data_IF_630155606483
#
_entry.id   IF_630155606483
#
_cell.length_a   1.000
_cell.length_b   1.000
_cell.length_c   1.000
_cell.angle_alpha   90.00
_cell.angle_beta   90.00
_cell.angle_gamma   90.00
#
_symmetry.space_group_name_H-M   'P 1'
#
loop_
_entity.id
_entity.type
_entity.pdbx_description
1 polymer ?
#
# COMPACT_ATOMS: atom_id res chain seq x y z
N UNK A 1 -15.33 -16.78 -33.84
CA UNK A 1 -15.10 -16.98 -32.12
C UNK A 1 -14.24 -15.69 -32.38
N UNK A 2 -14.14 -14.64 -31.45
CA UNK A 2 -13.55 -13.59 -31.24
C UNK A 2 -12.17 -13.89 -30.85
N UNK A 3 -10.92 -13.45 -31.68
CA UNK A 3 -9.47 -13.63 -30.65
C UNK A 3 -9.66 -12.73 -29.43
N UNK A 4 -10.34 -12.64 -28.90
CA UNK A 4 -10.13 -11.56 -27.52
C UNK A 4 -11.15 -12.36 -26.30
N UNK A 5 -9.47 -11.82 -25.69
CA UNK A 5 -9.55 -13.01 -24.32
C UNK A 5 -8.99 -11.91 -22.87
N UNK A 6 -8.92 -12.23 -21.79
CA UNK A 6 -8.54 -11.54 -20.87
C UNK A 6 -7.07 -11.08 -20.65
N UNK A 7 -6.26 -12.48 -21.54
CA UNK A 7 -5.02 -11.89 -22.07
C UNK A 7 -4.94 -11.46 -23.52
N UNK A 8 -5.91 -11.09 -24.19
CA UNK A 8 -5.74 -10.42 -25.15
C UNK A 8 -7.26 -9.39 -25.57
N UNK A 9 -6.89 -8.41 -24.51
CA UNK A 9 -8.44 -7.57 -24.24
C UNK A 9 -8.52 -6.74 -25.69
N UNK A 10 -9.52 -6.45 -26.44
CA UNK A 10 -9.94 -5.56 -27.27
C UNK A 10 -10.31 -4.09 -26.68
N UNK A 11 -9.02 -3.26 -27.39
CA UNK A 11 -9.00 -1.95 -27.04
C UNK A 11 -9.97 -1.35 -27.86
N UNK A 12 -11.15 -0.68 -26.98
CA UNK A 12 -12.58 0.27 -27.54
C UNK A 12 -12.82 1.12 -27.17
N UNK A 13 -13.70 2.22 -27.82
CA UNK A 13 -13.76 3.40 -27.02
C UNK A 13 -15.16 3.69 -26.40
N UNK A 14 -15.27 4.88 -25.64
CA UNK A 14 -16.24 5.22 -24.87
C UNK A 14 -17.17 5.73 -25.68
N UNK A 15 -18.27 5.39 -26.00
CA UNK A 15 -19.46 6.15 -26.67
C UNK A 15 -20.35 7.23 -25.84
N UNK A 16 -20.48 6.29 -24.49
CA UNK A 16 -21.00 7.36 -24.02
C UNK A 16 -20.87 7.16 -21.84
N UNK A 17 -21.33 8.38 -21.50
CA UNK A 17 -20.71 8.11 -20.05
C UNK A 17 -21.32 9.39 -18.96
N UNK A 18 -22.04 9.14 -18.49
CA UNK A 18 -23.22 9.93 -17.90
C UNK A 18 -23.41 9.17 -16.29
N UNK A 19 -23.75 10.62 -15.43
CA UNK A 19 -24.63 9.83 -14.09
C UNK A 19 -25.89 9.67 -13.84
N UNK A 20 -25.89 8.42 -13.63
CA UNK A 20 -27.42 8.28 -13.52
C UNK A 20 -28.22 8.17 -12.00
N UNK A 21 -27.54 9.13 -11.29
CA UNK A 21 -28.13 9.73 -10.07
C UNK A 21 -28.07 11.41 -10.10
N UNK A 22 -29.49 11.18 -9.42
CA UNK A 22 -29.88 12.55 -9.18
C UNK A 22 -29.43 13.48 -8.31
N UNK A 23 -28.80 15.04 -8.55
CA UNK A 23 -28.73 15.64 -7.43
C UNK A 23 -28.60 15.57 -6.07
N UNK A 24 -27.61 16.00 -5.10
CA UNK A 24 -27.81 14.93 -3.26
C UNK A 24 -27.85 13.55 -3.32
N UNK A 25 -27.42 12.72 -4.63
CA UNK A 25 -26.95 11.39 -3.86
C UNK A 25 -26.08 11.27 -3.43
N UNK A 26 -26.02 9.97 -2.40
CA UNK A 26 -24.42 9.98 -1.31
C UNK A 26 -23.82 9.21 -2.15
N UNK A 27 -24.26 8.04 -3.84
CA UNK A 27 -23.60 7.48 -4.61
C UNK A 27 -23.13 8.06 -5.90
N UNK A 28 -22.32 8.17 -6.52
CA UNK A 28 -21.95 7.92 -8.03
C UNK A 28 -22.38 6.76 -8.68
N UNK A 29 -23.07 6.66 -10.00
CA UNK A 29 -23.97 5.42 -10.75
C UNK A 29 -23.51 6.18 -12.09
N UNK A 30 -22.80 5.48 -13.15
CA UNK A 30 -22.70 6.25 -14.00
C UNK A 30 -23.14 4.95 -14.79
N UNK A 31 -23.68 5.33 -16.35
CA UNK A 31 -24.25 4.73 -17.79
C UNK A 31 -23.10 4.75 -18.55
N UNK A 32 -22.63 3.66 -19.06
CA UNK A 32 -21.43 3.62 -19.70
C UNK A 32 -21.42 3.25 -20.73
N UNK A 33 -21.54 2.91 -22.45
CA UNK A 33 -21.40 2.29 -23.61
C UNK A 33 -19.87 2.16 -24.36
N UNK A 34 -19.63 1.13 -24.36
CA UNK A 34 -18.60 0.86 -25.09
C UNK A 34 -18.66 0.53 -26.59
N UNK A 35 -17.74 1.21 -27.42
CA UNK A 35 -17.95 0.74 -28.81
C UNK A 35 -17.42 -0.64 -29.33
N UNK A 36 -18.17 -1.20 -29.97
CA UNK A 36 -18.00 -2.83 -29.92
C UNK A 36 -17.01 -2.99 -31.52
N UNK A 37 -17.43 -1.89 -32.33
CA UNK A 37 -17.04 -1.62 -33.85
C UNK A 37 -16.75 -2.90 -34.68
N UNK A 38 -16.23 -3.28 -35.52
CA UNK A 38 -15.39 -3.96 -35.31
C UNK A 38 -15.08 -5.42 -35.15
N UNK A 39 -15.29 -5.34 -33.89
CA UNK A 39 -14.72 -6.42 -32.88
C UNK A 39 -14.88 -7.84 -33.39
N UNK A 40 -15.75 -8.40 -33.84
CA UNK A 40 -16.77 -9.64 -34.13
C UNK A 40 -16.98 -10.04 -32.84
N UNK A 41 -17.05 -9.34 -31.29
CA UNK A 41 -17.48 -9.68 -30.05
C UNK A 41 -19.00 -10.19 -29.84
N UNK A 42 -19.05 -11.34 -29.26
CA UNK A 42 -20.90 -11.46 -29.19
C UNK A 42 -20.91 -11.58 -27.59
N UNK A 43 -21.83 -11.55 -26.75
CA UNK A 43 -22.00 -11.38 -25.85
C UNK A 43 -23.41 -11.90 -25.93
N UNK A 44 -24.42 -12.31 -24.38
CA UNK A 44 -25.63 -12.34 -24.34
C UNK A 44 -25.80 -11.56 -22.92
N UNK A 45 -27.64 -11.61 -22.48
CA UNK A 45 -27.92 -10.36 -21.87
C UNK A 45 -27.44 -11.76 -20.65
N UNK A 46 -27.00 -10.84 -19.57
CA UNK A 46 -26.39 -11.80 -18.26
C UNK A 46 -24.83 -11.89 -18.05
N UNK A 47 -24.58 -11.87 -19.25
CA UNK A 47 -22.58 -12.09 -19.43
C UNK A 47 -22.23 -11.11 -18.50
N UNK A 48 -20.76 -11.31 -18.33
CA UNK A 48 -20.68 -9.88 -17.52
C UNK A 48 -18.95 -9.34 -18.53
N UNK A 49 -18.97 -8.24 -18.55
CA UNK A 49 -17.62 -7.55 -19.15
C UNK A 49 -16.36 -7.11 -18.21
N UNK A 50 -15.40 -7.41 -18.56
CA UNK A 50 -14.01 -7.36 -17.99
C UNK A 50 -13.40 -6.04 -18.39
N UNK A 51 -13.03 -5.24 -18.00
CA UNK A 51 -13.07 -4.11 -17.74
C UNK A 51 -11.43 -4.10 -16.97
N UNK A 52 -10.13 -3.75 -18.10
CA UNK A 52 -8.70 -3.54 -17.29
C UNK A 52 -8.64 -2.07 -16.78
N UNK A 53 -8.75 -1.47 -15.49
CA UNK A 53 -8.04 -0.67 -15.29
C UNK A 53 -7.03 0.18 -15.83
N UNK A 54 -6.78 1.57 -15.63
CA UNK A 54 -5.14 1.92 -15.22
C UNK A 54 -5.61 2.60 -14.26
N UNK A 55 -4.37 2.52 -13.35
CA UNK A 55 -3.93 3.35 -11.61
C UNK A 55 -4.01 4.93 -11.86
N UNK A 56 -4.61 5.64 -11.41
CA UNK A 56 -4.37 7.17 -11.50
C UNK A 56 -3.36 7.52 -11.53
N UNK A 57 -2.46 8.29 -12.29
CA UNK A 57 -1.62 8.91 -12.52
C UNK A 57 -1.07 9.63 -11.51
N UNK A 58 -1.75 10.47 -10.91
CA UNK A 58 -1.63 11.27 -9.32
C UNK A 58 -0.59 10.29 -8.11
N UNK A 59 -1.76 8.97 -8.13
CA UNK A 59 -1.43 8.13 -7.08
C UNK A 59 0.35 7.18 -7.34
N UNK A 60 0.16 7.10 -8.94
CA UNK A 60 1.49 7.25 -9.28
C UNK A 60 2.29 7.73 -9.01
N UNK A 61 2.73 8.69 -9.39
CA UNK A 61 3.82 10.03 -9.29
C UNK A 61 3.61 10.21 -7.58
N UNK A 62 2.93 10.50 -7.03
CA UNK A 62 3.00 10.13 -5.34
C UNK A 62 3.92 9.26 -4.99
N UNK A 63 3.52 7.44 -5.02
CA UNK A 63 4.18 6.69 -4.83
C UNK A 63 5.77 6.75 -5.26
N UNK A 64 6.23 7.33 -6.58
CA UNK A 64 7.22 7.45 -7.08
C UNK A 64 8.49 8.69 -6.02
N UNK A 65 7.55 9.98 -5.93
CA UNK A 65 7.98 10.67 -5.11
C UNK A 65 8.23 10.44 -3.71
N UNK A 66 7.55 9.60 -2.73
CA UNK A 66 7.73 9.21 -1.88
C UNK A 66 9.04 8.31 -1.46
N UNK A 67 8.95 7.43 -2.56
CA UNK A 67 10.61 6.63 -2.70
C UNK A 67 11.89 7.69 -3.22
N UNK A 68 11.25 8.22 -3.84
CA UNK A 68 12.63 9.38 -4.67
C UNK A 68 12.88 8.56 -5.97
N UNK A 69 12.17 8.03 -6.95
CA UNK A 69 12.35 7.50 -7.93
C UNK A 69 11.35 8.14 -8.94
N UNK A 70 12.50 8.01 -10.04
CA UNK A 70 12.06 8.85 -11.51
C UNK A 70 10.68 8.41 -11.94
N UNK A 71 10.85 7.16 -11.71
CA UNK A 71 9.48 6.25 -12.59
C UNK A 71 10.29 5.59 -14.04
N UNK A 72 11.38 6.20 -14.36
CA UNK A 72 12.40 5.21 -15.91
C UNK A 72 13.20 4.26 -15.13
N UNK A 73 13.33 3.91 -14.05
CA UNK A 73 14.25 2.65 -13.21
C UNK A 73 13.48 1.39 -14.07
N UNK A 74 14.65 0.57 -14.32
CA UNK A 74 13.75 -0.84 -15.15
C UNK A 74 13.36 -2.15 -13.84
N UNK A 75 12.04 -2.55 -13.92
CA UNK A 75 11.79 -3.70 -13.20
C UNK A 75 10.86 -4.69 -14.11
N UNK A 76 11.57 -6.01 -13.23
CA UNK A 76 10.91 -7.29 -13.75
C UNK A 76 9.54 -7.39 -13.11
N UNK A 77 8.34 -7.52 -14.15
CA UNK A 77 7.13 -8.00 -13.61
C UNK A 77 7.37 -9.58 -14.11
N UNK A 78 5.59 -9.83 -13.83
CA UNK A 78 4.74 -10.59 -14.61
C UNK A 78 4.83 -10.58 -15.72
N UNK A 79 4.42 -9.57 -16.12
CA UNK A 79 4.73 -9.79 -18.57
C UNK A 79 5.60 -9.24 -19.12
N UNK A 80 7.01 -9.71 -18.11
CA UNK A 80 7.76 -8.83 -18.66
C UNK A 80 8.99 -7.98 -17.71
N UNK A 81 10.15 -7.27 -18.36
CA UNK A 81 10.58 -6.07 -17.89
C UNK A 81 9.70 -4.78 -18.38
N UNK A 82 9.56 -3.63 -17.77
CA UNK A 82 9.11 -2.47 -18.23
C UNK A 82 9.59 -1.41 -17.01
N UNK A 83 9.52 -0.51 -17.24
CA UNK A 83 9.80 0.65 -16.48
C UNK A 83 8.66 0.77 -15.39
N UNK A 84 9.50 1.42 -13.95
CA UNK A 84 8.70 1.38 -12.88
C UNK A 84 7.41 2.20 -13.09
N UNK A 85 7.43 3.47 -13.61
CA UNK A 85 5.82 3.92 -13.88
C UNK A 85 5.38 3.13 -14.65
N UNK A 86 5.39 2.53 -15.79
CA UNK A 86 4.56 1.46 -16.08
C UNK A 86 3.97 0.58 -15.75
N UNK A 87 4.80 -0.50 -14.50
CA UNK A 87 4.48 -0.99 -14.00
C UNK A 87 3.42 -0.62 -13.25
N UNK A 88 3.39 0.21 -12.56
CA UNK A 88 2.35 1.04 -11.60
C UNK A 88 1.10 1.19 -11.63
N UNK A 89 1.44 1.92 -12.98
CA UNK A 89 0.35 2.01 -14.00
C UNK A 89 -0.89 0.95 -14.16
N UNK A 90 -0.15 -0.19 -15.07
CA UNK A 90 -0.79 -0.78 -15.55
C UNK A 90 -0.41 -2.32 -15.38
N UNK A 91 0.50 -2.94 -14.34
CA UNK A 91 0.63 -4.38 -13.85
C UNK A 91 0.15 -4.23 -12.32
N UNK A 92 0.40 -3.32 -11.65
CA UNK A 92 0.35 -3.76 -10.14
C UNK A 92 -1.15 -2.69 -9.46
N UNK A 93 -1.74 -3.51 -8.52
CA UNK A 93 -2.79 -2.54 -7.64
C UNK A 93 -2.00 -2.02 -6.87
N UNK A 94 -2.37 -0.57 -7.10
CA UNK A 94 -1.54 0.63 -5.94
C UNK A 94 -2.50 1.54 -5.08
N UNK A 95 -3.97 0.78 -5.24
CA UNK A 95 -4.49 1.04 -4.16
C UNK A 95 -5.27 0.61 -2.55
N UNK A 96 -4.19 -0.54 -2.55
CA UNK A 96 -4.97 -1.08 -1.37
C UNK A 96 -3.47 -1.85 -1.36
N UNK A 97 -2.84 -1.97 -0.09
CA UNK A 97 -1.52 -2.60 0.27
C UNK A 97 -1.61 -3.78 0.13
N UNK A 98 -0.70 -4.75 -0.01
CA UNK A 98 -0.76 -5.94 -0.34
C UNK A 98 -0.26 -6.64 1.06
N UNK A 99 -0.28 -7.67 1.31
CA UNK A 99 -0.17 -8.66 2.66
C UNK A 99 0.80 -9.38 2.31
N UNK A 100 1.45 -9.49 1.43
CA UNK A 100 2.63 -10.61 0.83
C UNK A 100 3.51 -9.21 0.72
N UNK A 101 3.43 -7.85 0.34
CA UNK A 101 4.44 -6.67 0.54
C UNK A 101 4.92 -6.30 1.78
N UNK A 102 3.83 -6.42 2.40
CA UNK A 102 4.15 -6.28 4.85
C UNK A 102 5.26 -7.75 4.53
N UNK A 103 4.69 -8.49 4.49
CA UNK A 103 5.40 -9.77 5.08
C UNK A 103 6.97 -9.66 4.57
N UNK A 104 7.05 -9.35 3.26
CA UNK A 104 8.67 -8.97 2.61
C UNK A 104 9.01 -7.93 3.03
N UNK A 105 8.94 -6.86 4.52
CA UNK A 105 9.60 -5.76 5.03
C UNK A 105 10.61 -6.55 5.73
N UNK A 106 10.24 -7.74 6.58
CA UNK A 106 10.67 -8.45 7.50
C UNK A 106 12.42 -7.85 7.47
N UNK A 107 12.82 -8.72 6.58
CA UNK A 107 14.71 -8.94 6.05
C UNK A 107 15.03 -7.40 6.41
N UNK A 108 14.21 -6.58 6.20
CA UNK A 108 14.69 -4.76 5.84
C UNK A 108 14.72 -4.16 7.37
N UNK A 109 13.40 -4.67 7.84
CA UNK A 109 13.72 -3.98 9.24
C UNK A 109 14.41 -4.39 9.83
N UNK A 110 14.94 -5.57 9.97
CA UNK A 110 15.98 -6.07 11.12
C UNK A 110 17.81 -6.15 10.25
N UNK A 111 17.59 -5.25 9.70
CA UNK A 111 19.35 -5.04 9.01
C UNK A 111 19.29 -3.89 9.41
N UNK A 112 20.37 -3.60 10.70
CA UNK A 112 21.28 -3.66 10.85
C UNK A 112 21.87 -2.43 12.27
N UNK A 113 20.63 -1.76 12.60
CA UNK A 113 20.85 -1.01 13.50
C UNK A 113 20.23 -1.58 15.04
N UNK A 114 21.62 -2.50 15.84
CA UNK A 114 20.99 -2.76 17.05
C UNK A 114 20.05 -2.04 17.58
N UNK A 115 19.67 -2.70 18.54
CA UNK A 115 18.43 -2.10 19.32
C UNK A 115 19.41 -0.84 20.51
N UNK A 116 18.63 0.43 20.32
CA UNK A 116 18.91 1.69 20.45
C UNK A 116 18.69 1.05 22.58
N UNK A 117 19.66 1.39 22.68
CA UNK A 117 19.17 1.00 24.09
C UNK A 117 19.51 2.88 25.34
N UNK A 118 18.58 2.46 25.57
CA UNK A 118 18.56 4.00 26.27
C UNK A 118 18.78 3.28 28.06
N UNK A 119 19.86 3.21 28.27
CA UNK A 119 20.26 3.64 30.00
C UNK A 119 20.64 5.01 31.25
N UNK A 120 19.35 4.80 31.66
CA UNK A 120 19.68 6.01 33.21
C UNK A 120 21.01 5.69 33.77
N UNK A 121 21.86 6.81 33.45
CA UNK A 121 23.33 6.94 33.69
C UNK A 121 23.25 7.78 35.12
N UNK A 122 22.56 8.63 35.46
CA UNK A 122 22.36 9.69 36.58
C UNK A 122 21.37 10.55 36.59
N UNK A 123 21.09 10.40 38.22
CA UNK A 123 19.74 11.23 38.55
C UNK A 123 19.97 11.72 39.47
N UNK A 124 19.95 13.41 39.74
CA UNK A 124 19.81 14.16 40.90
C UNK A 124 18.63 15.07 41.14
N UNK A 125 17.84 14.93 42.03
CA UNK A 125 16.39 15.40 42.89
C UNK A 125 16.94 16.49 43.67
N UNK A 126 16.73 17.61 43.52
CA UNK A 126 17.02 18.56 44.32
C UNK A 126 15.91 19.55 44.77
N UNK A 127 15.16 19.36 46.44
CA UNK A 127 14.06 20.14 46.89
C UNK A 127 14.40 21.84 46.47
N UNK A 128 12.88 21.99 45.93
CA UNK A 128 12.67 23.32 45.41
C UNK A 128 12.48 24.56 46.40
N UNK A 129 12.39 23.69 48.06
CA UNK A 129 12.02 24.68 48.87
C UNK A 129 13.66 25.47 49.66
N UNK A 130 14.70 24.95 49.47
CA UNK A 130 16.41 24.85 50.19
C UNK A 130 16.87 24.57 49.39
N UNK A 131 16.83 23.82 47.82
CA UNK A 131 18.21 23.92 47.11
C UNK A 131 18.60 22.50 47.51
N UNK A 132 18.66 22.09 48.69
CA UNK A 132 19.12 20.71 48.88
C UNK A 132 18.91 19.69 47.78
N UNK A 133 19.84 18.46 47.81
CA UNK A 133 19.93 17.77 46.88
C UNK A 133 19.64 16.63 47.95
N UNK A 134 17.97 16.06 47.91
CA UNK A 134 17.90 15.07 48.20
C UNK A 134 17.75 13.46 47.92
N UNK A 135 18.19 13.61 45.99
CA UNK A 135 18.90 12.58 46.06
C UNK A 135 19.72 12.87 44.62
N UNK A 136 21.18 11.44 44.56
CA UNK A 136 22.06 12.08 43.72
C UNK A 136 22.45 10.46 43.67
N UNK A 137 22.32 9.85 42.03
CA UNK A 137 22.33 8.46 41.93
C UNK A 137 22.76 8.63 40.60
N UNK A 138 23.97 7.44 40.46
CA UNK A 138 25.08 7.55 39.53
C UNK A 138 25.07 6.08 39.04
N UNK A 139 24.87 5.62 37.87
CA UNK A 139 24.95 3.94 37.38
C UNK A 139 26.22 3.97 36.15
N UNK A 140 26.42 2.68 36.99
CA UNK A 140 27.45 1.98 35.78
C UNK A 140 27.14 1.74 34.44
N UNK A 141 25.85 1.58 33.81
CA UNK A 141 25.27 1.54 32.59
C UNK A 141 25.52 0.45 32.45
N UNK A 142 24.92 -0.77 33.42
CA UNK A 142 24.93 -2.02 33.24
C UNK A 142 23.66 -2.37 33.45
N UNK A 143 23.48 -3.99 32.66
CA UNK A 143 21.92 -4.39 33.16
C UNK A 143 21.69 -4.25 35.05
N UNK A 144 20.24 -4.29 35.12
CA UNK A 144 20.03 -3.98 36.58
C UNK A 144 20.40 -2.84 37.59
N UNK A 145 21.26 -2.10 36.94
CA UNK A 145 22.06 -0.92 37.98
C UNK A 145 21.25 0.36 37.31
N UNK A 146 19.78 0.15 38.27
CA UNK A 146 18.68 1.47 38.17
C UNK A 146 18.24 1.97 39.56
N UNK A 147 17.88 3.08 40.03
CA UNK A 147 17.74 3.57 40.85
C UNK A 147 16.16 2.84 41.88
N UNK A 148 16.25 2.80 42.67
CA UNK A 148 15.19 1.89 43.44
C UNK A 148 13.52 2.27 42.89
N UNK A 149 13.52 3.50 42.42
CA UNK A 149 11.76 4.02 41.69
C UNK A 149 11.86 4.30 40.31
N UNK A 150 13.02 3.55 40.26
CA UNK A 150 13.23 3.68 38.25
C UNK A 150 11.94 2.97 37.60
N UNK A 151 11.10 3.19 36.93
CA UNK A 151 10.22 2.46 35.94
C UNK A 151 10.51 2.84 34.50
N UNK A 152 10.99 2.13 33.96
CA UNK A 152 11.83 2.43 32.28
C UNK A 152 9.77 2.75 32.04
N UNK A 153 10.33 3.34 30.93
CA UNK A 153 8.67 4.10 30.48
C UNK A 153 9.10 3.09 29.25
N UNK A 154 9.01 2.38 28.25
CA UNK A 154 8.88 1.80 27.11
C UNK A 154 10.63 1.46 26.69
N UNK A 155 10.98 0.97 25.61
CA UNK A 155 12.31 0.10 25.33
C UNK A 155 11.80 1.41 23.95
N UNK A 156 13.60 1.79 24.02
CA UNK A 156 13.52 2.44 22.40
C UNK A 156 13.26 1.50 20.66
N UNK A 157 12.50 1.01 20.63
CA UNK A 157 11.98 0.23 19.92
C UNK A 157 11.82 1.02 18.39
N UNK A 158 12.28 0.50 17.13
CA UNK A 158 11.48 0.82 15.93
C UNK A 158 9.96 0.93 16.07
N UNK A 159 9.49 1.94 15.68
CA UNK A 159 7.71 2.04 15.73
C UNK A 159 7.52 0.90 14.55
N UNK A 160 8.33 0.72 13.22
CA UNK A 160 8.06 0.25 12.39
C UNK A 160 8.17 -1.22 12.15
N UNK A 161 9.15 -1.54 13.06
CA UNK A 161 9.40 -2.91 13.34
C UNK A 161 8.37 -3.59 14.67
N UNK A 162 8.22 -2.35 15.23
CA UNK A 162 6.74 -2.75 16.39
C UNK A 162 5.52 -3.44 15.89
N UNK A 163 4.85 -2.29 14.85
CA UNK A 163 3.97 -2.32 14.10
C UNK A 163 4.21 -3.99 12.64
N UNK A 164 5.21 -4.18 12.09
CA UNK A 164 5.08 -4.61 11.65
C UNK A 164 5.05 -6.19 12.29
N UNK A 165 5.89 -6.63 13.30
CA UNK A 165 5.79 -7.32 14.14
C UNK A 165 3.87 -7.69 14.37
N UNK A 166 3.55 -6.95 15.00
CA UNK A 166 1.99 -6.66 15.49
C UNK A 166 1.31 -7.51 14.27
N UNK A 167 1.52 -7.22 13.05
CA UNK A 167 0.74 -7.02 11.83
C UNK A 167 1.43 -8.82 11.30
N UNK A 168 2.68 -9.34 11.84
CA UNK A 168 2.96 -11.04 11.18
C UNK A 168 2.29 -11.58 12.09
N UNK A 169 2.36 -11.55 13.38
CA UNK A 169 1.89 -12.11 14.84
C UNK A 169 0.11 -11.80 14.59
N UNK A 170 -0.55 -10.98 14.52
CA UNK A 170 -2.13 -11.08 14.40
C UNK A 170 -2.84 -11.14 13.41
N UNK A 171 -3.03 -12.32 12.48
CA UNK A 171 -3.72 -12.07 11.32
C UNK A 171 -5.08 -11.23 11.44
N UNK A 172 -5.52 -10.95 12.32
CA UNK A 172 -6.87 -9.58 12.25
C UNK A 172 -6.05 -8.59 12.08
N UNK A 173 -5.16 -7.69 12.89
CA UNK A 173 -4.33 -7.06 12.97
C UNK A 173 -3.54 -6.66 11.33
N UNK A 174 -3.28 -7.55 10.53
CA UNK A 174 -2.95 -8.08 9.10
C UNK A 174 -4.52 -7.04 8.65
N UNK A 175 -5.31 -8.13 8.44
CA UNK A 175 -6.61 -7.35 7.53
C UNK A 175 -6.66 -6.31 7.92
N UNK A 176 -7.63 -5.71 9.16
CA UNK A 176 -7.64 -4.72 9.31
C UNK A 176 -7.06 -3.35 9.07
N UNK A 177 -5.27 -3.49 8.91
CA UNK A 177 -4.65 -2.86 8.43
C UNK A 177 -4.41 -2.44 6.83
N UNK A 178 -5.07 -3.98 6.26
CA UNK A 178 -4.66 -3.43 4.50
C UNK A 178 -5.93 -3.22 4.48
N UNK A 179 -7.03 -3.10 4.97
CA UNK A 179 -8.60 -2.98 4.42
C UNK A 179 -8.85 -1.37 4.56
N UNK A 180 -7.94 -0.75 5.04
CA UNK A 180 -8.17 1.05 5.10
C UNK A 180 -6.78 1.58 4.54
N UNK A 181 -6.02 1.11 4.19
CA UNK A 181 -4.85 1.74 3.64
C UNK A 181 -3.78 1.05 2.20
N UNK A 182 -3.51 1.99 1.68
CA UNK A 182 -2.81 2.12 0.16
C UNK A 182 -0.98 1.99 0.62
N UNK A 183 -0.53 1.96 -0.76
CA UNK A 183 0.85 1.65 -0.08
C UNK A 183 1.37 3.36 0.17
N UNK A 184 1.17 4.30 0.08
CA UNK A 184 1.38 5.65 0.21
C UNK A 184 1.35 5.12 1.69
N UNK A 185 0.21 5.06 2.62
CA UNK A 185 0.29 4.93 4.07
C UNK A 185 1.33 3.78 4.71
N UNK A 186 1.77 2.81 3.97
CA UNK A 186 2.53 1.78 4.10
C UNK A 186 4.11 2.44 3.85
N UNK A 187 3.92 3.42 2.85
CA UNK A 187 5.49 4.14 2.80
C UNK A 187 5.86 4.92 3.77
N UNK A 188 4.68 5.49 3.75
CA UNK A 188 4.58 6.40 5.52
C UNK A 188 5.05 5.67 6.98
N UNK A 189 4.44 4.72 7.29
CA UNK A 189 4.34 3.90 8.57
C UNK A 189 5.92 3.27 8.19
N UNK A 190 6.48 2.94 7.13
CA UNK A 190 7.78 1.91 6.66
C UNK A 190 8.88 3.06 6.47
N UNK A 191 8.50 4.45 6.49
CA UNK A 191 9.08 5.17 5.38
C UNK A 191 10.91 5.18 5.55
N UNK A 192 11.62 4.98 6.78
CA UNK A 192 12.58 4.79 7.34
C UNK A 192 13.35 3.99 6.50
N UNK A 193 12.90 2.77 5.90
CA UNK A 193 13.27 1.41 4.72
C UNK A 193 13.43 2.03 3.63
N UNK A 194 14.77 2.11 3.19
CA UNK A 194 15.27 2.51 1.65
C UNK A 194 14.73 1.17 1.09
N UNK A 195 14.06 1.58 -0.06
CA UNK A 195 13.56 0.41 -1.51
C UNK A 195 14.52 0.69 -2.67
N UNK A 196 15.21 -0.48 -3.31
CA UNK A 196 15.53 -0.70 -4.75
C UNK A 196 13.87 0.16 -5.46
N UNK A 197 13.71 0.06 -6.81
CA UNK A 197 12.93 -0.25 -7.63
C UNK A 197 11.72 -1.27 -7.81
N UNK A 198 12.91 -2.46 -7.90
CA UNK A 198 12.60 -4.00 -8.20
C UNK A 198 11.90 -4.57 -6.67
N UNK A 199 12.47 -3.75 -5.28
CA UNK A 199 12.16 -4.58 -4.17
C UNK A 199 10.50 -3.28 -3.45
N UNK A 200 10.32 -2.71 -4.37
CA UNK A 200 9.47 -1.70 -4.42
C UNK A 200 8.00 -2.50 -4.98
N UNK A 201 8.33 -3.12 -6.31
CA UNK A 201 7.13 -4.21 -6.83
C UNK A 201 7.22 -5.48 -6.51
N UNK A 202 8.09 -6.06 -5.43
CA UNK A 202 7.64 -7.30 -5.16
C UNK A 202 6.86 -7.35 -4.14
N UNK A 203 5.75 -8.18 -3.82
CA UNK A 203 4.91 -8.52 -3.06
C UNK A 203 3.35 -7.82 -3.37
N UNK A 204 3.76 -6.68 -4.31
CA UNK A 204 2.69 -6.12 -4.96
C UNK A 204 1.37 -6.72 -5.40
N UNK A 205 0.38 -6.79 -5.20
CA UNK A 205 -0.91 -7.84 -5.73
C UNK A 205 -1.09 -7.00 -7.19
N UNK A 206 -1.37 -8.08 -8.23
CA UNK A 206 -1.29 -7.88 -9.79
C UNK A 206 -2.11 -6.39 -9.68
N UNK A 207 -2.43 -6.27 -10.90
CA UNK A 207 -3.94 -5.76 -11.47
C UNK A 207 -4.70 -6.42 -12.14
N UNK A 208 -5.75 -6.51 -11.74
CA UNK A 208 -6.79 -7.78 -12.00
C UNK A 208 -8.18 -6.72 -12.87
N UNK A 209 -8.88 -7.34 -14.25
CA UNK A 209 -9.69 -6.64 -14.90
C UNK A 209 -10.58 -7.02 -13.07
N UNK A 210 -11.67 -5.75 -13.84
CA UNK A 210 -13.39 -5.83 -12.89
C UNK A 210 -14.46 -6.20 -13.78
N UNK A 211 -14.99 -7.13 -13.23
CA UNK A 211 -16.28 -7.38 -13.91
C UNK A 211 -17.37 -6.68 -13.41
N UNK A 212 -18.20 -6.09 -14.82
CA UNK A 212 -19.70 -5.37 -14.50
C UNK A 212 -20.41 -5.94 -15.37
N UNK A 213 -21.56 -6.83 -14.83
CA UNK A 213 -22.90 -7.29 -15.69
C UNK A 213 -22.96 -6.16 -16.67
N UNK A 214 -22.99 -6.92 -17.96
CA UNK A 214 -23.56 -5.93 -19.26
C UNK A 214 -25.17 -5.96 -19.11
N UNK A 215 -25.47 -4.61 -18.84
CA UNK A 215 -26.81 -3.95 -19.13
C UNK A 215 -27.28 -3.58 -20.30
N UNK A 216 -27.10 -4.04 -21.45
CA UNK A 216 -27.54 -4.06 -22.69
C UNK A 216 -28.46 -5.40 -23.16
N UNK A 217 -28.70 -5.81 -24.47
CA UNK A 217 -28.95 -6.79 -25.29
C UNK A 217 -28.83 -6.47 -26.62
N UNK A 218 -28.03 -7.49 -27.14
CA UNK A 218 -27.34 -7.65 -28.35
C UNK A 218 -28.59 -7.46 -29.48
N UNK A 219 -29.72 -7.83 -29.16
CA UNK A 219 -30.70 -7.45 -30.18
C UNK A 219 -31.39 -6.37 -30.25
N UNK A 220 -31.00 -5.59 -29.41
CA UNK A 220 -31.04 -3.88 -29.23
C UNK A 220 -30.34 -2.91 -29.37
N UNK A 221 -29.19 -3.27 -28.99
CA UNK A 221 -27.77 -2.46 -28.63
C UNK A 221 -26.81 -3.27 -29.42
N UNK A 222 -26.54 -3.52 -30.43
CA UNK A 222 -25.86 -4.52 -31.58
C UNK A 222 -24.04 -4.43 -31.19
N UNK A 223 -24.03 -3.02 -30.34
CA UNK A 223 -22.08 -3.02 -30.18
C UNK A 223 -22.17 -1.48 -31.18
#
# INVERSE_FOLDING_TARGET
MSDWSAKNPYSSNLNENYVLNGEGSRKETRHIVFDLGDSGLQYKAGDALGVIPRCPPELVEEILATCGFTGEEEVETHLGTCSLHEALTDRYEIHRISKKWIEGLGPRLSSGTGSIEIRIVHRQRTSSQDGTVVMDWQGSGVEDDIPDDYVEVGSASDPAEVLWGELTEDPKSMEDYIWSRDYIDGLEDFGHIGFTPQQLVEGMDRLKPRLYSIASSPDFEPG
#
